data_IF_301255539356
#
_entry.id   IF_301255539356
#
_cell.length_a   1.000
_cell.length_b   1.000
_cell.length_c   1.000
_cell.angle_alpha   90.00
_cell.angle_beta   90.00
_cell.angle_gamma   90.00
#
_symmetry.space_group_name_H-M   'P 1'
#
loop_
_entity.id
_entity.type
_entity.pdbx_description
1 polymer ?
#
# COMPACT_ATOMS: atom_id res chain seq x y z
N UNK A 1 -23.46 7.61 -26.25
CA UNK A 1 -23.83 8.05 -24.26
C UNK A 1 -22.21 7.17 -23.74
N UNK A 2 -21.78 8.18 -23.02
CA UNK A 2 -20.04 7.86 -22.02
C UNK A 2 -21.32 7.29 -21.23
N UNK A 3 -21.23 6.20 -20.81
CA UNK A 3 -22.18 5.04 -19.66
C UNK A 3 -21.06 6.24 -18.53
N UNK A 4 -21.70 6.94 -17.38
CA UNK A 4 -21.16 6.83 -15.69
C UNK A 4 -20.85 5.98 -14.86
N UNK A 5 -20.10 4.87 -15.42
CA UNK A 5 -19.32 3.78 -14.98
C UNK A 5 -18.87 3.91 -14.00
N UNK A 6 -17.95 5.11 -14.30
CA UNK A 6 -16.91 5.26 -13.35
C UNK A 6 -17.06 5.58 -11.83
N UNK A 7 -18.26 6.32 -11.48
CA UNK A 7 -18.45 7.40 -10.30
C UNK A 7 -18.94 6.24 -9.33
N UNK A 8 -19.61 5.27 -9.58
CA UNK A 8 -20.53 4.32 -9.14
C UNK A 8 -19.74 3.11 -8.50
N UNK A 9 -18.93 2.43 -9.34
CA UNK A 9 -17.95 1.31 -9.11
C UNK A 9 -16.54 1.83 -8.23
N UNK A 10 -15.95 3.39 -8.34
CA UNK A 10 -15.42 4.12 -6.98
C UNK A 10 -16.31 4.04 -5.91
N UNK A 11 -17.31 4.65 -5.93
CA UNK A 11 -18.16 4.90 -4.70
C UNK A 11 -18.16 3.08 -3.59
N UNK A 12 -18.74 2.48 -4.96
CA UNK A 12 -18.85 0.87 -4.17
C UNK A 12 -17.54 0.43 -3.50
N UNK A 13 -16.49 0.33 -4.77
CA UNK A 13 -14.87 -0.31 -4.19
C UNK A 13 -14.90 0.75 -2.68
N UNK A 14 -14.93 2.02 -2.37
CA UNK A 14 -14.40 2.94 -1.41
C UNK A 14 -15.17 2.10 0.00
N UNK A 15 -16.57 2.12 -0.41
CA UNK A 15 -17.67 1.62 0.65
C UNK A 15 -17.07 0.11 1.18
N UNK A 16 -17.20 -0.81 -0.09
CA UNK A 16 -16.22 -2.33 0.65
C UNK A 16 -14.99 -2.21 1.09
N UNK A 17 -13.98 -1.36 0.78
CA UNK A 17 -12.97 -1.34 1.41
C UNK A 17 -13.17 -1.50 2.65
N UNK A 18 -13.67 -0.07 2.89
CA UNK A 18 -13.80 0.32 4.31
C UNK A 18 -14.69 -0.82 5.27
N UNK A 19 -15.62 -1.32 4.63
CA UNK A 19 -16.89 -2.17 5.41
C UNK A 19 -15.94 -3.42 5.62
N UNK A 20 -15.32 -3.84 4.82
CA UNK A 20 -14.40 -5.03 5.15
C UNK A 20 -13.21 -4.93 6.19
N UNK A 21 -12.92 -3.80 5.71
CA UNK A 21 -11.76 -3.71 7.00
C UNK A 21 -12.55 -3.34 8.30
N UNK A 22 -13.12 -2.80 8.59
CA UNK A 22 -14.19 -2.31 9.66
C UNK A 22 -14.51 -3.90 9.89
N UNK A 23 -15.44 -4.69 9.76
CA UNK A 23 -15.65 -6.23 10.06
C UNK A 23 -14.69 -6.83 10.44
N UNK A 24 -13.39 -6.80 9.64
CA UNK A 24 -12.24 -7.78 9.77
C UNK A 24 -11.39 -6.85 11.14
N UNK A 25 -11.14 -5.90 11.23
CA UNK A 25 -10.83 -5.19 12.87
C UNK A 25 -11.51 -5.34 13.75
N UNK A 26 -13.43 -5.57 14.03
CA UNK A 26 -14.19 -5.48 14.72
C UNK A 26 -14.08 -6.77 15.66
N UNK A 27 -13.46 -8.03 14.45
CA UNK A 27 -13.42 -9.33 14.96
C UNK A 27 -12.40 -9.59 16.16
N UNK A 28 -11.34 -8.59 16.57
CA UNK A 28 -10.39 -8.64 17.17
C UNK A 28 -8.93 -9.82 17.17
N UNK A 29 -9.43 -10.25 16.30
CA UNK A 29 -8.60 -11.59 15.71
C UNK A 29 -7.22 -11.24 14.79
N UNK A 30 -5.46 -11.17 15.20
CA UNK A 30 -4.78 -10.52 14.70
C UNK A 30 -4.43 -11.35 13.23
N UNK A 31 -5.10 -12.54 12.87
CA UNK A 31 -5.09 -12.71 11.55
C UNK A 31 -5.96 -11.86 10.77
N UNK A 32 -6.89 -12.16 10.97
CA UNK A 32 -8.12 -10.85 10.42
C UNK A 32 -7.63 -9.59 10.16
N UNK A 33 -7.11 -9.22 11.30
CA UNK A 33 -6.42 -7.48 11.61
C UNK A 33 -5.54 -7.24 10.64
N UNK A 34 -4.58 -8.46 10.16
CA UNK A 34 -3.58 -8.13 9.10
C UNK A 34 -3.84 -8.48 7.74
N UNK A 35 -4.51 -9.40 7.22
CA UNK A 35 -5.62 -9.62 6.65
C UNK A 35 -6.95 -8.51 5.71
N UNK A 36 -6.75 -7.50 7.18
CA UNK A 36 -7.22 -6.37 6.19
C UNK A 36 -6.38 -5.45 5.23
N UNK A 37 -5.39 -5.69 5.34
CA UNK A 37 -4.58 -5.07 4.55
C UNK A 37 -4.80 -5.14 2.97
N UNK A 38 -5.27 -6.89 2.66
CA UNK A 38 -5.61 -6.78 1.32
C UNK A 38 -6.99 -6.64 1.17
N UNK A 39 -7.99 -6.42 1.86
CA UNK A 39 -9.21 -5.70 1.59
C UNK A 39 -9.27 -4.56 0.30
N UNK A 40 -8.60 -3.88 0.05
CA UNK A 40 -8.64 -3.00 -1.70
C UNK A 40 -8.21 -3.70 -2.69
N UNK A 41 -7.33 -5.38 -2.53
CA UNK A 41 -7.15 -6.00 -3.77
C UNK A 41 -8.75 -7.01 -3.72
N UNK A 42 -9.57 -7.51 -2.47
CA UNK A 42 -10.38 -8.32 -2.58
C UNK A 42 -11.47 -6.98 -2.86
N UNK A 43 -11.42 -6.25 -2.70
CA UNK A 43 -12.83 -5.04 -3.32
C UNK A 43 -12.42 -5.25 -4.79
N UNK A 44 -11.94 -5.06 -5.40
CA UNK A 44 -11.26 -5.04 -6.67
C UNK A 44 -11.65 -6.11 -7.38
N UNK A 45 -11.16 -7.69 -6.73
CA UNK A 45 -11.86 -8.72 -7.06
C UNK A 45 -13.16 -8.32 -7.62
N UNK A 46 -13.99 -8.77 -6.51
CA UNK A 46 -15.41 -8.69 -6.08
C UNK A 46 -16.10 -7.76 -6.93
N UNK A 47 -15.66 -6.19 -7.18
CA UNK A 47 -15.96 -5.59 -8.31
C UNK A 47 -15.91 -6.07 -9.94
N UNK A 48 -14.60 -6.81 -9.89
CA UNK A 48 -14.10 -7.34 -11.32
C UNK A 48 -15.00 -8.37 -11.45
N UNK A 49 -15.66 -9.30 -10.86
CA UNK A 49 -16.38 -10.69 -10.73
C UNK A 49 -17.82 -10.31 -11.33
N UNK A 50 -18.21 -9.18 -10.95
CA UNK A 50 -20.00 -8.40 -10.68
C UNK A 50 -20.22 -7.76 -12.50
N UNK A 51 -19.28 -6.92 -12.36
CA UNK A 51 -18.65 -6.08 -13.57
C UNK A 51 -18.76 -7.00 -14.82
N UNK A 52 -19.53 -6.37 -15.37
CA UNK A 52 -20.20 -6.98 -17.04
C UNK A 52 -19.04 -6.94 -17.82
N UNK A 53 -18.14 -5.67 -17.52
CA UNK A 53 -16.87 -5.75 -18.79
C UNK A 53 -15.88 -5.75 -17.83
N UNK A 54 -15.54 -7.12 -17.26
CA UNK A 54 -14.39 -7.51 -16.38
C UNK A 54 -13.56 -7.42 -17.60
N UNK A 55 -13.24 -7.94 -18.42
CA UNK A 55 -12.19 -7.57 -19.22
C UNK A 55 -11.51 -6.26 -19.55
N UNK A 56 -12.56 -5.40 -19.98
CA UNK A 56 -12.24 -3.90 -20.09
C UNK A 56 -11.31 -3.39 -18.54
N UNK A 57 -12.38 -3.54 -17.24
CA UNK A 57 -11.66 -3.34 -15.95
C UNK A 57 -10.14 -4.35 -15.70
N UNK A 58 -9.84 -5.48 -15.99
CA UNK A 58 -8.66 -5.70 -15.74
C UNK A 58 -7.36 -5.16 -16.67
N UNK A 59 -8.01 -4.90 -17.86
CA UNK A 59 -6.82 -4.02 -18.87
C UNK A 59 -6.27 -2.64 -18.03
N UNK A 60 -7.65 -2.21 -17.66
CA UNK A 60 -7.16 -0.77 -16.89
C UNK A 60 -6.22 -0.64 -15.58
N UNK A 61 -6.65 -2.33 -15.01
CA UNK A 61 -5.29 -2.57 -13.87
C UNK A 61 -4.28 -2.13 -14.29
N UNK A 62 -3.58 -2.13 -15.00
CA UNK A 62 -2.34 -2.01 -15.96
C UNK A 62 -1.43 -3.02 -14.97
N UNK A 63 -1.81 -4.15 -14.86
CA UNK A 63 -0.72 -5.21 -14.19
C UNK A 63 0.41 -5.44 -15.03
N UNK A 64 0.56 -5.62 -16.52
CA UNK A 64 1.60 -5.82 -17.23
C UNK A 64 2.65 -4.70 -17.62
N UNK A 65 2.17 -3.23 -16.88
CA UNK A 65 2.88 -2.22 -17.22
C UNK A 65 4.27 -1.94 -16.69
N UNK A 66 5.38 -2.22 -17.20
CA UNK A 66 6.47 -1.89 -16.11
C UNK A 66 6.81 -0.45 -15.99
N UNK A 67 7.36 -0.11 -14.99
CA UNK A 67 7.88 1.61 -15.10
C UNK A 67 9.34 1.83 -15.31
N UNK A 68 9.29 2.92 -15.97
CA UNK A 68 10.78 3.31 -16.68
C UNK A 68 11.94 3.25 -14.94
N UNK A 69 13.13 2.89 -15.63
CA UNK A 69 14.16 2.52 -14.62
C UNK A 69 14.40 3.91 -13.57
N UNK A 70 14.19 5.04 -14.37
CA UNK A 70 13.94 6.09 -13.25
C UNK A 70 12.95 6.19 -12.51
N UNK A 71 11.66 5.54 -12.29
CA UNK A 71 11.27 5.81 -10.99
C UNK A 71 11.34 4.58 -10.11
N UNK A 72 11.83 3.81 -10.03
CA UNK A 72 12.50 2.79 -9.10
C UNK A 72 13.91 3.66 -8.06
N UNK A 73 14.83 4.34 -8.83
CA UNK A 73 15.63 5.54 -8.42
C UNK A 73 15.04 6.08 -7.38
N UNK A 74 14.04 6.61 -8.08
CA UNK A 74 13.53 7.99 -7.21
C UNK A 74 12.29 6.80 -6.11
N UNK A 75 11.99 5.66 -6.06
CA UNK A 75 11.03 5.05 -5.10
C UNK A 75 11.85 4.46 -3.85
N UNK A 76 13.68 4.51 -4.31
CA UNK A 76 14.61 4.49 -3.14
C UNK A 76 14.62 5.69 -2.40
N UNK A 77 14.11 6.66 -3.35
CA UNK A 77 14.67 7.93 -2.54
C UNK A 77 13.39 8.14 -1.15
N UNK A 78 12.46 7.76 -1.19
CA UNK A 78 11.38 7.63 -0.30
C UNK A 78 11.75 7.27 0.88
N UNK A 79 12.86 6.40 0.95
CA UNK A 79 13.25 5.87 2.48
C UNK A 79 14.34 7.02 3.06
N UNK A 80 14.52 8.16 2.05
CA UNK A 80 15.70 9.45 2.55
C UNK A 80 14.53 9.58 3.95
N UNK A 81 13.74 10.39 3.91
CA UNK A 81 12.81 11.09 5.20
C UNK A 81 12.89 10.23 6.31
N UNK A 82 12.70 8.86 6.29
CA UNK A 82 12.78 8.03 7.45
C UNK A 82 14.34 7.54 7.60
N UNK A 83 15.14 7.29 6.93
CA UNK A 83 16.65 7.65 7.57
C UNK A 83 16.87 8.59 8.38
N UNK A 84 16.49 9.99 7.60
CA UNK A 84 16.50 11.12 8.26
C UNK A 84 16.33 11.53 9.49
N UNK A 85 15.14 11.09 9.76
CA UNK A 85 14.35 10.97 10.71
C UNK A 85 14.55 9.80 11.99
N UNK A 86 15.19 9.17 12.44
CA UNK A 86 15.36 7.86 12.89
C UNK A 86 16.94 8.54 13.50
N UNK A 87 17.56 9.15 12.44
CA UNK A 87 19.20 9.60 12.70
C UNK A 87 19.13 11.10 13.66
N UNK A 88 17.92 11.64 13.54
CA UNK A 88 17.42 12.85 14.16
C UNK A 88 17.07 12.36 15.59
N UNK A 89 15.91 11.11 15.46
CA UNK A 89 15.85 10.40 16.63
C UNK A 89 16.83 10.07 17.56
N UNK A 90 17.68 9.57 17.00
CA UNK A 90 19.00 8.48 17.79
C UNK A 90 20.01 10.04 17.99
N UNK A 91 19.89 10.73 17.36
CA UNK A 91 20.94 12.07 17.99
C UNK A 91 20.34 12.74 19.54
N UNK A 92 19.30 12.75 18.81
CA UNK A 92 18.14 13.50 20.44
C UNK A 92 18.06 12.75 21.41
N UNK A 93 18.56 11.55 21.20
CA UNK A 93 18.34 9.99 22.82
C UNK A 93 16.96 9.84 22.70
N UNK A 94 16.23 9.99 21.81
CA UNK A 94 15.04 9.48 21.77
C UNK A 94 14.32 8.29 21.36
N UNK A 95 15.81 7.73 21.03
CA UNK A 95 15.70 6.43 20.67
C UNK A 95 17.20 5.59 20.49
N UNK A 96 17.40 4.74 21.41
CA UNK A 96 18.96 3.93 21.28
C UNK A 96 18.62 3.04 20.98
N UNK A 97 20.09 1.91 20.67
CA UNK A 97 20.29 0.73 19.23
C UNK A 97 19.93 -0.13 20.33
N UNK A 98 19.61 -1.07 20.44
CA UNK A 98 19.43 -2.51 20.65
C UNK A 98 20.70 -3.08 21.55
N UNK A 99 20.53 -3.22 23.23
CA UNK A 99 21.89 -3.40 23.65
C UNK A 99 22.35 -5.08 22.90
N UNK A 100 23.31 -4.99 23.33
CA UNK A 100 24.05 -6.11 23.14
C UNK A 100 23.74 -8.15 23.17
N UNK A 101 22.84 -7.76 24.44
CA UNK A 101 22.32 -8.67 24.98
C UNK A 101 20.84 -9.61 24.14
N UNK A 102 20.25 -8.18 22.99
CA UNK A 102 19.64 -8.77 22.37
C UNK A 102 19.79 -9.51 21.10
N UNK A 103 20.92 -9.84 20.60
CA UNK A 103 21.58 -10.58 19.77
C UNK A 103 22.10 -12.03 20.17
N UNK A 104 21.79 -13.05 19.07
CA UNK A 104 22.56 -14.09 19.60
C UNK A 104 23.82 -14.42 20.09
N UNK A 105 23.78 -15.42 21.42
CA UNK A 105 25.44 -15.78 21.56
C UNK A 105 26.31 -15.41 20.61
N UNK A 106 27.54 -14.55 20.82
CA UNK A 106 28.71 -14.98 19.73
C UNK A 106 28.62 -13.32 18.83
N UNK A 107 27.76 -12.88 18.82
CA UNK A 107 27.72 -11.63 18.30
C UNK A 107 28.15 -10.46 18.74
N UNK A 108 29.40 -10.18 19.38
CA UNK A 108 30.06 -9.13 20.17
C UNK A 108 30.17 -7.56 19.51
N UNK A 109 30.58 -7.99 18.32
CA UNK A 109 30.83 -6.89 17.45
C UNK A 109 30.48 -6.04 16.76
N UNK A 110 29.80 -4.71 16.66
CA UNK A 110 28.90 -3.97 16.01
C UNK A 110 28.79 -4.04 14.52
N UNK A 111 29.90 -4.93 13.69
CA UNK A 111 29.76 -5.13 12.77
C UNK A 111 28.98 -6.46 12.29
N UNK A 112 29.25 -7.22 13.25
CA UNK A 112 28.19 -8.81 13.14
C UNK A 112 27.14 -8.70 13.55
N UNK A 113 26.21 -7.38 14.17
CA UNK A 113 25.15 -6.95 15.08
C UNK A 113 24.26 -6.23 13.38
N UNK A 114 25.05 -5.64 12.99
CA UNK A 114 24.80 -5.13 11.64
C UNK A 114 24.49 -5.44 10.60
N UNK A 115 25.02 -6.83 10.26
CA UNK A 115 25.46 -7.72 9.28
C UNK A 115 23.94 -9.09 9.87
N UNK A 116 23.80 -9.52 10.83
CA UNK A 116 22.51 -9.89 11.76
C UNK A 116 21.12 -9.50 11.19
N UNK A 117 21.44 -8.01 11.38
CA UNK A 117 20.02 -7.33 11.00
C UNK A 117 19.57 -7.01 9.53
N UNK A 118 21.04 -7.62 8.99
CA UNK A 118 20.84 -7.17 7.28
C UNK A 118 20.27 -8.36 7.02
N UNK A 119 20.51 -9.35 7.41
CA UNK A 119 20.67 -10.69 7.35
C UNK A 119 19.31 -11.21 7.09
N UNK A 120 18.40 -11.09 8.48
CA UNK A 120 17.01 -11.02 9.11
C UNK A 120 16.72 -10.02 8.06
N UNK A 121 16.32 -8.59 7.82
CA UNK A 121 15.62 -8.13 6.68
C UNK A 121 15.15 -8.34 5.44
N UNK A 122 16.24 -9.30 5.17
CA UNK A 122 16.26 -9.67 3.72
C UNK A 122 15.90 -11.05 3.56
N UNK A 123 15.53 -11.75 4.84
CA UNK A 123 15.14 -13.17 4.91
C UNK A 123 13.58 -12.92 4.01
N UNK A 124 13.37 -14.04 3.34
CA UNK A 124 12.56 -14.12 2.47
C UNK A 124 10.86 -13.83 3.33
N UNK A 125 11.18 -14.99 4.00
CA UNK A 125 9.74 -14.92 5.19
C UNK A 125 9.52 -12.91 5.99
N UNK A 126 10.53 -12.32 5.97
CA UNK A 126 10.19 -11.08 6.48
C UNK A 126 9.57 -10.18 5.08
N UNK A 127 10.18 -10.17 4.19
CA UNK A 127 10.04 -9.60 2.90
C UNK A 127 8.49 -10.10 2.10
N UNK A 128 8.37 -11.25 2.58
CA UNK A 128 6.98 -11.63 1.46
C UNK A 128 5.82 -10.92 2.04
N UNK A 129 5.60 -10.87 2.95
CA UNK A 129 4.26 -10.42 3.76
C UNK A 129 4.29 -8.94 3.93
N UNK A 130 5.21 -7.96 3.87
CA UNK A 130 4.98 -6.77 3.16
C UNK A 130 4.82 -6.48 1.90
N UNK A 131 5.42 -7.00 0.86
CA UNK A 131 5.49 -7.33 -0.51
C UNK A 131 3.97 -7.75 -0.83
N UNK A 132 3.69 -8.94 -0.73
CA UNK A 132 2.30 -9.24 -0.69
C UNK A 132 1.12 -7.88 -0.53
N UNK A 133 1.09 -7.45 0.99
CA UNK A 133 0.60 -6.43 0.68
C UNK A 133 0.56 -5.07 0.46
N UNK A 134 1.65 -5.00 0.19
CA UNK A 134 1.93 -4.00 -0.85
C UNK A 134 1.63 -3.80 -1.97
N UNK A 135 1.80 -5.14 -2.46
CA UNK A 135 1.15 -5.38 -3.97
C UNK A 135 -0.22 -5.59 -4.05
N UNK A 136 -0.99 -5.92 -2.88
CA UNK A 136 -3.00 -5.99 -2.64
C UNK A 136 -3.32 -4.55 -2.53
N UNK A 137 -2.43 -3.38 -1.71
CA UNK A 137 -2.41 -2.01 -1.73
C UNK A 137 -2.44 -1.51 -3.14
N UNK A 138 -1.54 -1.95 -3.93
CA UNK A 138 -1.30 -1.14 -4.85
C UNK A 138 -2.37 -1.05 -6.50
N UNK A 139 -2.50 -2.75 -6.23
CA UNK A 139 -3.81 -2.79 -7.17
C UNK A 139 -5.11 -2.33 -6.73
N UNK A 140 -5.34 -2.34 -5.66
CA UNK A 140 -6.66 -1.76 -5.15
C UNK A 140 -6.50 -0.61 -5.29
N UNK A 141 -5.79 0.32 -4.73
CA UNK A 141 -5.83 1.81 -5.17
C UNK A 141 -5.13 2.34 -5.92
N UNK A 142 -4.25 2.09 -6.67
CA UNK A 142 -3.42 3.10 -7.75
C UNK A 142 -4.14 2.24 -9.36
N UNK A 143 -3.85 0.71 -9.42
CA UNK A 143 -4.70 -0.01 -9.68
C UNK A 143 -6.32 0.41 -10.70
N UNK A 144 -7.22 -0.17 -8.95
CA UNK A 144 -8.65 0.22 -9.72
C UNK A 144 -9.05 1.78 -9.43
N UNK A 145 -8.93 1.89 -8.32
CA UNK A 145 -9.22 3.52 -7.74
C UNK A 145 -8.96 4.95 -8.57
N UNK A 146 -7.30 4.82 -8.58
CA UNK A 146 -7.00 5.71 -8.98
C UNK A 146 -7.06 5.95 -10.57
N UNK A 147 -6.95 4.86 -11.40
CA UNK A 147 -7.13 4.69 -13.01
C UNK A 147 -8.35 5.37 -13.14
N UNK A 148 -9.62 4.71 -12.19
CA UNK A 148 -11.14 5.42 -12.62
C UNK A 148 -11.28 6.62 -12.01
N UNK A 149 -10.84 7.55 -10.91
CA UNK A 149 -10.49 9.04 -10.93
C UNK A 149 -10.08 9.44 -11.70
N UNK A 150 -8.73 9.07 -12.55
CA UNK A 150 -8.31 9.73 -13.29
C UNK A 150 -9.19 10.10 -14.82
N UNK A 151 -9.93 8.50 -14.97
CA UNK A 151 -10.78 8.94 -15.98
C UNK A 151 -12.17 9.24 -16.02
N UNK A 152 -12.29 9.71 -14.63
CA UNK A 152 -13.94 10.73 -14.63
C UNK A 152 -13.59 12.17 -14.44
N UNK A 153 -12.14 12.18 -13.39
CA UNK A 153 -11.98 13.67 -12.66
C UNK A 153 -10.87 14.27 -13.54
N UNK A 154 -9.97 13.86 -13.93
CA UNK A 154 -8.74 14.05 -14.43
C UNK A 154 -7.64 14.21 -13.44
N UNK A 155 -6.56 13.65 -13.80
CA UNK A 155 -5.22 13.65 -13.18
C UNK A 155 -4.92 14.61 -11.53
N UNK A 156 -5.19 15.16 -11.52
CA UNK A 156 -5.19 16.76 -10.59
C UNK A 156 -6.10 16.42 -8.96
N UNK A 157 -6.91 16.10 -9.50
CA UNK A 157 -7.90 15.99 -8.86
C UNK A 157 -7.99 14.12 -8.35
N UNK A 158 -7.44 13.38 -9.29
CA UNK A 158 -7.64 11.63 -9.24
C UNK A 158 -6.21 11.31 -8.09
N UNK A 159 -5.56 12.21 -7.89
CA UNK A 159 -4.16 12.50 -7.00
C UNK A 159 -4.36 12.55 -5.67
N UNK A 160 -5.16 13.77 -5.69
CA UNK A 160 -5.90 14.33 -4.24
C UNK A 160 -6.96 12.79 -3.30
N UNK A 161 -7.88 12.48 -4.61
CA UNK A 161 -8.64 11.80 -4.09
C UNK A 161 -8.18 10.66 -3.06
N UNK A 162 -7.10 10.03 -4.24
CA UNK A 162 -6.66 8.87 -3.76
C UNK A 162 -6.07 8.79 -2.40
N UNK A 163 -4.74 10.21 -2.52
CA UNK A 163 -4.30 10.68 -1.28
C UNK A 163 -4.96 10.69 0.22
N UNK A 164 -6.08 11.39 0.01
CA UNK A 164 -6.58 12.09 1.09
C UNK A 164 -8.01 11.40 1.76
N UNK A 165 -8.36 10.21 1.15
CA UNK A 165 -9.66 9.64 1.21
C UNK A 165 -10.74 10.28 0.70
N UNK A 166 -11.81 10.16 0.73
CA UNK A 166 -13.07 10.42 -0.14
C UNK A 166 -13.84 11.56 0.18
N UNK A 167 -13.35 12.94 0.65
CA UNK A 167 -13.58 13.92 1.91
C UNK A 167 -13.77 15.18 0.16
N UNK A 168 -13.20 14.54 -0.84
CA UNK A 168 -13.35 16.15 -1.78
C UNK A 168 -14.23 15.52 -2.92
N UNK A 169 -15.08 15.42 -2.98
CA UNK A 169 -15.71 14.30 -4.06
C UNK A 169 -17.07 15.39 -4.21
N UNK A 170 -16.94 16.61 -4.33
CA UNK A 170 -17.60 17.61 -4.89
C UNK A 170 -18.37 17.51 -6.28
N UNK A 171 -19.44 17.01 -6.20
CA UNK A 171 -19.72 17.22 -7.70
C UNK A 171 -19.75 18.99 -8.15
N UNK A 172 -18.20 18.98 -9.49
CA UNK A 172 -19.11 20.72 -10.08
C UNK A 172 -20.09 20.56 -10.62
N UNK A 173 -20.86 22.05 -9.97
CA UNK A 173 -22.22 22.38 -10.61
C UNK A 173 -21.20 23.12 -11.61
#
# INVERSE_FOLDING_TARGET
MKQNIGLSSVIAFVALVYLLTFMMNLSGNQLLVVLSQITPLIATCCIWAVSPNSKQTFKQLGLGKTGKLRWYGLALLAGVPVMLSFIGAWMTGYVELPPAGNFPNGIEDQEGRFLFMFKQFFRVTFLSAPMIFALGEEIGWRGFLQSRLMEAAGPKKAFVYTGSGPYFITPST
#
